data_IF_423951166585
#
_entry.id   IF_423951166585
#
_cell.length_a   1.000
_cell.length_b   1.000
_cell.length_c   1.000
_cell.angle_alpha   90.00
_cell.angle_beta   90.00
_cell.angle_gamma   90.00
#
_symmetry.space_group_name_H-M   'P 1'
#
loop_
_entity.id
_entity.type
_entity.pdbx_description
1 polymer ?
#
# COMPACT_ATOMS: atom_id res chain seq x y z
N UNK A 1 -55.75 -60.62 50.99
CA UNK A 1 -55.59 -59.77 49.47
C UNK A 1 -54.31 -58.97 49.97
N UNK A 2 -53.39 -58.87 49.58
CA UNK A 2 -52.40 -58.20 49.73
C UNK A 2 -51.75 -57.28 48.17
N UNK A 3 -51.84 -55.78 48.74
CA UNK A 3 -51.64 -54.69 47.19
C UNK A 3 -50.52 -54.69 47.35
N UNK A 4 -49.31 -55.25 46.59
CA UNK A 4 -48.22 -54.51 46.29
C UNK A 4 -48.12 -53.36 45.31
N UNK A 5 -47.69 -52.54 46.01
CA UNK A 5 -47.71 -51.34 44.92
C UNK A 5 -46.49 -51.46 43.77
N UNK A 6 -46.32 -50.83 42.78
CA UNK A 6 -45.82 -51.65 41.46
C UNK A 6 -44.44 -49.92 41.64
N UNK A 7 -43.35 -50.17 42.34
CA UNK A 7 -42.40 -49.12 41.94
C UNK A 7 -42.57 -49.22 40.52
N UNK A 8 -42.74 -47.69 40.09
CA UNK A 8 -42.36 -46.92 38.49
C UNK A 8 -41.00 -46.72 38.67
N UNK A 9 -39.63 -47.30 37.83
CA UNK A 9 -38.22 -47.11 37.76
C UNK A 9 -38.68 -46.13 36.79
N UNK A 10 -38.47 -44.76 37.34
CA UNK A 10 -37.96 -43.08 36.09
C UNK A 10 -36.66 -43.39 35.66
N UNK A 11 -36.86 -43.82 34.70
CA UNK A 11 -35.72 -43.51 33.73
C UNK A 11 -35.07 -42.29 33.74
N UNK A 12 -34.15 -42.30 34.71
CA UNK A 12 -33.52 -40.97 34.37
C UNK A 12 -32.83 -40.68 33.30
N UNK A 13 -33.39 -40.57 32.19
CA UNK A 13 -32.57 -39.97 30.82
C UNK A 13 -31.50 -39.15 31.03
N UNK A 14 -30.27 -39.70 31.56
CA UNK A 14 -29.07 -38.84 31.88
C UNK A 14 -28.82 -38.62 30.40
N UNK A 15 -29.03 -37.19 30.07
CA UNK A 15 -28.67 -36.67 28.75
C UNK A 15 -26.89 -36.80 28.77
N UNK A 16 -26.41 -38.31 28.25
CA UNK A 16 -24.78 -37.79 27.99
C UNK A 16 -24.67 -36.76 27.41
N UNK A 17 -24.24 -35.60 28.36
CA UNK A 17 -23.45 -34.46 27.90
C UNK A 17 -21.83 -35.15 27.63
N UNK A 18 -21.79 -35.69 26.92
CA UNK A 18 -20.32 -36.08 25.92
C UNK A 18 -20.65 -35.62 25.30
N UNK A 19 -20.60 -34.24 24.55
CA UNK A 19 -19.77 -33.09 23.77
C UNK A 19 -18.92 -34.26 23.23
N UNK A 20 -18.85 -34.21 22.31
CA UNK A 20 -18.44 -35.00 21.44
C UNK A 20 -17.65 -34.06 21.16
N UNK A 21 -15.90 -33.27 21.60
CA UNK A 21 -14.76 -32.88 21.32
C UNK A 21 -14.51 -32.80 20.14
N UNK A 22 -14.56 -33.94 19.08
CA UNK A 22 -13.85 -34.85 18.17
C UNK A 22 -14.08 -33.90 16.93
N UNK A 23 -15.23 -33.89 16.71
CA UNK A 23 -16.02 -32.77 15.92
C UNK A 23 -15.46 -31.22 15.74
N UNK A 24 -15.87 -30.36 17.45
CA UNK A 24 -14.92 -29.33 17.61
C UNK A 24 -13.27 -29.43 17.38
N UNK A 25 -12.59 -30.09 17.22
CA UNK A 25 -10.74 -30.61 16.86
C UNK A 25 -11.04 -30.26 15.55
N UNK A 26 -11.76 -30.86 14.89
CA UNK A 26 -11.53 -31.02 13.42
C UNK A 26 -11.69 -29.38 12.89
N UNK A 27 -12.81 -28.82 13.29
CA UNK A 27 -13.39 -27.38 12.86
C UNK A 27 -12.03 -26.68 13.23
N UNK A 28 -11.38 -26.98 14.26
CA UNK A 28 -10.08 -25.67 14.82
C UNK A 28 -9.23 -26.01 14.15
N UNK A 29 -9.19 -27.54 13.31
CA UNK A 29 -7.56 -27.86 12.48
C UNK A 29 -7.79 -27.36 11.59
N UNK A 30 -8.79 -27.00 10.48
CA UNK A 30 -9.40 -26.06 9.23
C UNK A 30 -9.64 -25.12 10.02
N UNK A 31 -10.07 -24.47 10.52
CA UNK A 31 -9.98 -22.83 10.64
C UNK A 31 -9.12 -22.50 11.28
N UNK A 32 -8.00 -22.79 11.56
CA UNK A 32 -6.73 -21.85 12.04
C UNK A 32 -5.72 -21.76 10.90
N UNK A 33 -5.29 -22.43 9.98
CA UNK A 33 -4.98 -22.36 8.87
C UNK A 33 -5.76 -21.74 7.69
N UNK A 34 -7.06 -21.61 7.70
CA UNK A 34 -7.97 -20.79 7.23
C UNK A 34 -7.73 -19.34 7.90
N UNK A 35 -7.60 -18.86 8.81
CA UNK A 35 -7.51 -17.58 9.82
C UNK A 35 -5.97 -17.23 9.41
N UNK A 36 -4.85 -17.95 9.47
CA UNK A 36 -3.74 -17.42 8.93
C UNK A 36 -3.83 -17.09 7.76
N UNK A 37 -4.17 -17.49 6.91
CA UNK A 37 -3.92 -17.31 5.24
C UNK A 37 -4.88 -16.32 5.21
N UNK A 38 -6.20 -15.87 5.88
CA UNK A 38 -7.14 -14.62 5.50
C UNK A 38 -5.85 -13.42 5.95
N UNK A 39 -5.24 -13.83 7.51
CA UNK A 39 -4.22 -12.97 8.15
C UNK A 39 -3.04 -11.92 7.12
N UNK A 40 -2.42 -13.13 6.25
CA UNK A 40 -1.88 -13.04 5.13
C UNK A 40 -2.57 -11.82 4.39
N UNK A 41 -3.62 -12.22 3.77
CA UNK A 41 -3.94 -11.02 2.68
C UNK A 41 -4.81 -10.32 3.10
N UNK A 42 -4.68 -9.47 4.50
CA UNK A 42 -5.04 -8.06 4.91
C UNK A 42 -3.86 -7.78 4.94
N UNK A 43 -3.30 -6.95 3.69
CA UNK A 43 -1.88 -5.99 3.81
C UNK A 43 -3.01 -4.89 4.33
N UNK A 44 -2.85 -4.57 5.33
CA UNK A 44 -3.53 -3.15 6.03
C UNK A 44 -2.94 -2.15 5.12
N UNK A 45 -3.14 -1.73 3.73
CA UNK A 45 -2.91 -0.18 3.32
C UNK A 45 -3.43 0.84 4.27
N UNK A 46 -2.45 1.40 4.68
CA UNK A 46 -2.65 2.38 5.59
C UNK A 46 -2.83 3.57 4.85
N UNK A 47 -3.77 3.85 4.03
CA UNK A 47 -3.72 4.74 3.26
C UNK A 47 -3.88 6.07 3.94
N UNK A 48 -2.69 6.45 4.72
CA UNK A 48 -2.50 7.98 5.39
C UNK A 48 -3.12 8.80 4.16
N UNK A 49 -4.57 9.39 4.50
CA UNK A 49 -5.46 10.15 3.47
C UNK A 49 -4.84 11.38 4.16
N UNK A 50 -3.80 12.24 3.90
CA UNK A 50 -3.24 13.48 4.28
C UNK A 50 -4.56 14.55 3.65
N UNK A 51 -5.42 14.35 4.55
CA UNK A 51 -6.51 15.23 4.34
C UNK A 51 -6.07 17.29 4.48
N UNK A 52 -5.86 17.90 3.30
CA UNK A 52 -5.61 19.03 3.11
C UNK A 52 -5.88 19.94 4.17
N UNK A 53 -4.88 19.80 5.09
CA UNK A 53 -4.93 20.85 6.39
C UNK A 53 -4.60 21.96 5.69
N UNK A 54 -5.18 22.84 5.89
CA UNK A 54 -5.38 24.44 5.11
C UNK A 54 -3.43 24.68 6.13
N UNK A 55 -2.77 25.12 5.90
CA UNK A 55 -1.56 25.78 5.92
C UNK A 55 -1.68 26.05 7.57
N UNK A 56 -1.06 25.48 7.79
CA UNK A 56 -0.46 25.42 9.50
C UNK A 56 1.15 25.07 9.16
N UNK A 57 2.25 25.97 9.30
CA UNK A 57 3.39 25.84 9.13
C UNK A 57 3.94 24.47 10.07
N UNK A 58 4.09 23.55 9.54
CA UNK A 58 5.25 22.04 9.89
C UNK A 58 6.41 22.66 10.10
N UNK A 59 6.27 22.40 11.74
CA UNK A 59 7.62 22.68 12.18
C UNK A 59 8.80 21.79 11.01
N UNK A 60 9.77 22.40 11.06
CA UNK A 60 10.76 21.27 10.22
C UNK A 60 11.54 20.13 11.93
N UNK A 61 10.72 18.72 11.61
CA UNK A 61 11.18 18.16 12.22
C UNK A 61 12.48 17.50 11.86
N UNK A 62 13.88 18.11 12.85
CA UNK A 62 15.10 17.45 12.45
C UNK A 62 14.96 16.61 12.58
N UNK A 63 15.22 15.30 11.67
CA UNK A 63 15.69 14.41 11.33
C UNK A 63 14.85 13.34 10.39
N UNK A 64 13.72 14.30 9.27
CA UNK A 64 13.31 13.62 8.44
C UNK A 64 14.28 13.18 7.24
N UNK A 65 14.95 12.11 6.93
CA UNK A 65 15.46 11.89 5.68
C UNK A 65 14.55 12.07 4.92
N UNK A 66 15.43 13.06 4.00
CA UNK A 66 14.58 13.80 2.81
C UNK A 66 14.33 12.49 1.69
N UNK A 67 13.47 12.53 1.81
CA UNK A 67 12.79 11.29 0.84
C UNK A 67 11.87 11.55 -0.47
N UNK A 68 12.18 11.97 -1.43
CA UNK A 68 11.69 12.21 -3.17
C UNK A 68 11.26 11.38 -3.36
N UNK A 69 9.79 11.66 -3.79
CA UNK A 69 8.67 10.27 -4.72
C UNK A 69 8.22 11.11 -5.73
N UNK A 70 8.28 10.34 -7.11
CA UNK A 70 7.48 10.85 -8.16
C UNK A 70 6.16 9.78 -8.52
N UNK A 71 5.21 10.15 -8.36
CA UNK A 71 3.69 9.76 -8.65
C UNK A 71 3.32 9.01 -9.27
N UNK A 72 3.32 8.84 -10.42
CA UNK A 72 2.48 8.56 -11.59
C UNK A 72 1.01 8.80 -11.62
N UNK A 73 0.15 9.81 -11.68
CA UNK A 73 -1.05 9.03 -11.48
C UNK A 73 -2.00 9.58 -13.21
N UNK A 74 -3.09 9.39 -13.57
CA UNK A 74 -3.92 9.07 -14.56
C UNK A 74 -3.49 10.36 -15.55
N UNK A 75 -3.53 11.42 -14.79
CA UNK A 75 -3.31 12.99 -16.08
C UNK A 75 -2.15 13.49 -15.07
N UNK A 76 -1.66 13.03 -14.40
CA UNK A 76 -0.55 14.14 -13.31
C UNK A 76 0.79 13.22 -13.54
N UNK A 77 2.08 13.66 -12.87
CA UNK A 77 3.01 13.57 -12.22
C UNK A 77 3.30 14.40 -11.09
N UNK A 78 2.77 14.14 -10.35
CA UNK A 78 3.10 14.80 -8.82
C UNK A 78 4.65 14.31 -7.94
N UNK A 79 5.52 15.08 -7.92
CA UNK A 79 6.32 15.15 -7.31
C UNK A 79 6.45 15.66 -5.78
N UNK A 80 6.93 14.44 -4.88
CA UNK A 80 6.55 14.84 -3.45
C UNK A 80 7.96 14.38 -2.56
N UNK A 81 8.02 15.43 -1.64
CA UNK A 81 9.31 15.34 -0.63
C UNK A 81 8.70 15.00 0.90
N UNK A 82 9.24 13.71 1.10
CA UNK A 82 8.17 13.75 2.44
C UNK A 82 7.06 13.41 2.66
N UNK A 83 6.24 12.93 1.62
CA UNK A 83 4.69 12.90 1.74
C UNK A 83 4.29 14.86 1.41
N UNK A 84 4.72 15.69 1.15
CA UNK A 84 4.61 16.85 1.16
C UNK A 84 4.51 17.25 -0.81
N UNK A 85 3.50 17.65 -1.26
CA UNK A 85 3.34 17.70 -2.73
C UNK A 85 4.40 18.67 -3.04
N UNK A 86 5.59 19.16 -3.69
CA UNK A 86 6.18 20.05 -4.27
C UNK A 86 5.66 20.70 -5.73
N UNK A 87 5.36 20.11 -6.36
CA UNK A 87 5.15 20.17 -7.32
C UNK A 87 4.28 19.11 -8.13
N UNK A 88 3.14 19.51 -9.56
CA UNK A 88 2.42 18.86 -10.06
C UNK A 88 2.80 19.47 -11.76
N UNK A 89 2.97 17.95 -12.49
CA UNK A 89 3.13 18.31 -13.74
C UNK A 89 2.14 17.81 -14.60
N UNK A 90 1.59 17.97 -15.70
CA UNK A 90 0.16 17.77 -16.76
C UNK A 90 1.11 16.64 -17.17
N UNK A 91 0.59 15.27 -17.24
CA UNK A 91 1.08 14.39 -17.99
C UNK A 91 0.47 14.05 -18.82
N UNK A 92 1.19 14.85 -20.01
CA UNK A 92 1.09 14.78 -21.63
C UNK A 92 2.33 13.94 -22.15
N UNK A 93 1.34 12.90 -22.84
CA UNK A 93 1.83 11.98 -23.43
C UNK A 93 2.83 12.56 -24.91
N UNK A 94 3.68 11.98 -25.04
CA UNK A 94 4.82 12.64 -26.79
C UNK A 94 3.66 11.50 -27.43
N UNK A 95 3.60 10.34 -27.65
CA UNK A 95 3.50 8.98 -28.27
C UNK A 95 1.95 9.11 -28.52
N UNK A 96 1.41 8.80 -29.33
CA UNK A 96 -0.18 8.13 -29.67
C UNK A 96 -0.44 6.86 -28.76
N UNK A 97 0.42 6.04 -28.54
CA UNK A 97 0.40 5.44 -27.74
C UNK A 97 0.21 5.51 -25.81
N UNK A 98 1.33 6.87 -25.24
CA UNK A 98 0.88 7.20 -24.22
C UNK A 98 1.88 6.56 -23.39
N UNK A 99 2.99 6.26 -24.16
CA UNK A 99 4.50 5.19 -23.42
C UNK A 99 5.59 6.33 -23.44
N UNK A 100 5.41 7.32 -23.11
CA UNK A 100 6.64 8.40 -23.17
C UNK A 100 6.11 9.49 -22.33
N UNK A 101 6.68 10.29 -21.39
CA UNK A 101 6.76 12.17 -21.30
C UNK A 101 6.88 12.77 -22.42
N UNK A 102 5.95 13.68 -22.84
CA UNK A 102 5.67 14.54 -23.45
C UNK A 102 7.00 15.65 -23.10
N UNK A 103 7.82 16.22 -24.17
CA UNK A 103 9.42 16.83 -24.28
C UNK A 103 9.18 17.93 -22.99
N UNK A 104 7.90 18.81 -22.79
CA UNK A 104 7.13 19.41 -22.25
C UNK A 104 8.02 19.13 -20.59
N UNK A 105 6.70 18.17 -20.25
CA UNK A 105 6.57 17.43 -19.44
C UNK A 105 8.03 17.08 -18.69
N UNK A 106 8.93 16.12 -19.76
CA UNK A 106 10.10 15.52 -19.19
C UNK A 106 11.33 16.53 -18.99
N UNK A 107 11.27 17.98 -19.38
CA UNK A 107 12.12 19.34 -19.55
C UNK A 107 11.42 19.53 -17.98
N UNK A 108 10.37 19.91 -17.32
CA UNK A 108 9.47 20.34 -16.28
C UNK A 108 10.11 19.25 -15.30
N UNK A 109 9.97 18.23 -15.32
CA UNK A 109 10.39 16.93 -14.44
C UNK A 109 11.98 17.07 -14.10
N UNK A 110 12.86 17.12 -15.47
CA UNK A 110 13.82 17.91 -15.20
C UNK A 110 14.62 18.56 -13.97
N UNK A 111 13.85 19.93 -14.50
CA UNK A 111 14.38 20.73 -13.75
C UNK A 111 13.99 20.73 -12.35
N UNK A 112 12.79 20.34 -12.14
CA UNK A 112 12.59 20.29 -10.88
C UNK A 112 13.26 19.19 -10.47
N UNK A 113 13.91 18.34 -10.54
CA UNK A 113 14.28 16.73 -10.24
C UNK A 113 15.71 17.69 -9.87
N UNK A 114 16.18 18.12 -10.63
CA UNK A 114 17.76 19.07 -10.66
C UNK A 114 17.40 20.04 -9.57
N UNK A 115 16.80 20.59 -9.56
CA UNK A 115 17.06 21.51 -8.56
C UNK A 115 16.42 21.10 -7.10
N UNK A 116 15.66 19.66 -6.63
CA UNK A 116 16.14 18.97 -6.13
C UNK A 116 17.29 18.26 -5.41
N UNK A 117 17.75 17.63 -6.55
CA UNK A 117 18.95 16.93 -6.06
C UNK A 117 20.55 18.12 -6.06
N UNK A 118 20.06 19.36 -6.45
CA UNK A 118 20.92 20.44 -5.61
C UNK A 118 21.28 20.92 -4.21
N UNK A 119 19.37 20.80 -3.81
CA UNK A 119 19.24 21.02 -2.67
C UNK A 119 19.99 20.59 -1.67
N UNK A 120 19.66 19.12 -2.03
CA UNK A 120 20.23 17.49 -0.98
C UNK A 120 21.30 16.73 -2.20
N UNK A 121 22.43 17.56 -2.01
CA UNK A 121 23.69 16.66 -2.75
C UNK A 121 23.85 15.12 -2.07
N UNK A 122 23.70 14.79 -0.99
CA UNK A 122 23.78 13.63 -0.39
C UNK A 122 22.27 12.39 -0.83
N UNK A 123 21.35 12.78 -1.01
CA UNK A 123 20.18 12.21 -1.75
C UNK A 123 20.81 11.74 -2.86
N UNK A 124 20.47 10.85 -3.25
CA UNK A 124 20.96 10.01 -4.87
C UNK A 124 19.69 8.99 -5.55
N UNK A 125 18.71 8.65 -4.14
CA UNK A 125 17.46 8.35 -4.58
C UNK A 125 16.18 8.79 -4.45
N UNK A 126 15.92 8.49 -5.43
CA UNK A 126 14.42 8.51 -5.77
C UNK A 126 13.35 7.63 -5.80
N UNK A 127 12.14 7.57 -5.21
CA UNK A 127 10.90 6.71 -5.32
C UNK A 127 10.41 6.71 -6.67
N UNK A 128 9.79 6.11 -7.55
CA UNK A 128 8.79 6.41 -8.85
C UNK A 128 7.49 4.96 -8.23
N UNK A 129 6.33 6.16 -8.03
CA UNK A 129 5.07 5.50 -7.85
C UNK A 129 4.34 5.34 -9.04
N UNK A 130 4.03 3.96 -9.45
CA UNK A 130 3.52 3.56 -10.84
C UNK A 130 2.13 2.88 -10.39
N UNK A 131 1.01 3.30 -10.62
CA UNK A 131 -0.13 2.22 -10.88
C UNK A 131 0.05 1.23 -11.60
N UNK A 132 -0.82 0.20 -11.53
CA UNK A 132 -1.25 -0.72 -12.39
C UNK A 132 -1.25 -0.56 -14.12
N UNK A 133 -1.80 0.62 -14.48
CA UNK A 133 -2.40 0.72 -15.53
C UNK A 133 -0.77 1.87 -16.63
N UNK A 134 0.04 1.74 -15.77
CA UNK A 134 0.90 3.03 -16.21
C UNK A 134 2.10 1.56 -17.05
N UNK A 135 2.25 2.39 -17.82
CA UNK A 135 3.30 1.40 -19.08
C UNK A 135 4.57 1.35 -18.56
N UNK A 136 5.14 0.13 -18.87
CA UNK A 136 6.65 -0.11 -18.65
C UNK A 136 8.04 1.08 -19.11
N UNK A 137 7.41 1.34 -20.54
CA UNK A 137 8.17 2.61 -20.85
C UNK A 137 8.65 3.83 -20.41
N UNK A 138 7.07 4.07 -19.74
CA UNK A 138 6.94 5.69 -19.36
C UNK A 138 8.13 5.75 -17.89
N UNK A 139 7.73 4.54 -16.82
CA UNK A 139 8.53 3.96 -15.85
C UNK A 139 10.68 4.23 -16.35
N UNK A 140 10.74 3.63 -17.02
CA UNK A 140 12.11 3.53 -17.79
C UNK A 140 12.37 4.92 -17.99
N UNK A 141 11.39 6.02 -18.75
CA UNK A 141 11.26 7.12 -19.23
C UNK A 141 11.72 8.10 -18.17
N UNK A 142 11.01 8.26 -16.78
CA UNK A 142 11.08 8.89 -15.83
C UNK A 142 12.09 8.39 -14.98
N UNK A 143 12.74 7.05 -15.04
CA UNK A 143 14.35 6.39 -14.14
C UNK A 143 15.31 7.33 -15.00
N UNK A 144 15.24 7.32 -16.02
CA UNK A 144 16.60 8.24 -16.97
C UNK A 144 16.47 9.82 -16.77
N UNK A 145 15.33 10.53 -16.85
CA UNK A 145 15.21 11.54 -16.37
C UNK A 145 15.38 11.78 -14.29
N UNK A 146 15.17 10.96 -13.88
CA UNK A 146 15.75 11.17 -12.29
C UNK A 146 17.43 10.89 -12.20
N UNK A 147 17.78 10.26 -13.39
CA UNK A 147 19.48 9.59 -13.50
C UNK A 147 20.08 11.02 -13.91
N UNK A 148 19.26 11.66 -15.10
CA UNK A 148 19.87 12.79 -15.60
C UNK A 148 19.78 14.09 -14.90
N UNK A 149 18.83 13.87 -13.79
CA UNK A 149 18.72 14.96 -13.01
C UNK A 149 19.52 14.43 -11.48
N UNK A 150 20.91 13.55 -11.49
CA UNK A 150 21.69 13.11 -10.43
C UNK A 150 20.99 12.51 -9.61
N UNK A 151 19.96 12.06 -9.58
CA UNK A 151 19.36 10.58 -8.97
C UNK A 151 19.32 9.44 -9.55
N UNK A 152 20.61 8.55 -9.28
CA UNK A 152 21.03 7.80 -10.30
C UNK A 152 20.08 6.53 -9.29
N UNK A 153 20.11 6.25 -8.28
CA UNK A 153 19.13 5.44 -7.60
C UNK A 153 17.32 5.22 -7.67
N UNK A 154 17.05 4.53 -8.94
CA UNK A 154 15.42 5.13 -8.50
C UNK A 154 14.75 3.54 -8.28
N UNK A 155 14.39 3.57 -7.25
CA UNK A 155 13.18 2.97 -6.47
C UNK A 155 11.93 2.85 -7.59
N UNK A 156 11.50 1.72 -7.43
CA UNK A 156 10.11 1.48 -8.22
C UNK A 156 9.41 0.80 -7.02
N UNK A 157 7.86 1.58 -6.58
CA UNK A 157 6.93 1.01 -5.95
C UNK A 157 5.14 1.17 -7.07
N UNK A 158 5.04 0.15 -6.46
CA UNK A 158 3.24 0.17 -6.83
C UNK A 158 2.27 0.90 -6.48
N UNK A 159 1.80 1.87 -7.28
CA UNK A 159 0.83 2.15 -6.57
C UNK A 159 -0.48 1.96 -6.63
N UNK A 160 -1.52 1.65 -5.89
CA UNK A 160 -2.91 1.03 -5.90
C UNK A 160 -3.97 1.91 -6.20
#
# INVERSE_FOLDING_TARGET
>A
MSFRPKRSRSSRHGINSDLELRPLMNVFIVLIPMLLMSAVFVEIRVIEMSLPQTAQAAQPAADASFDPAVHILADTYVIEVNGAVVQSVARENADADGTLPSRNAATQLTQVLTSLAASHPEQKEIRIVAQSSTHYQEIIGLMDIARAAGMPQAGLEGGS
#
